data_IF_577234599399
#
_entry.id   IF_577234599399
#
_cell.length_a   1.000
_cell.length_b   1.000
_cell.length_c   1.000
_cell.angle_alpha   90.00
_cell.angle_beta   90.00
_cell.angle_gamma   90.00
#
_symmetry.space_group_name_H-M   'P 1'
#
loop_
_entity.id
_entity.type
_entity.pdbx_description
1 polymer ?
#
# COMPACT_ATOMS: atom_id res chain seq x y z
N UNK A 1 11.84 -13.06 5.13
CA UNK A 1 10.84 -12.45 4.43
C UNK A 1 10.45 -11.12 4.64
N UNK A 2 10.39 -10.19 3.75
CA UNK A 2 9.44 -8.86 4.12
C UNK A 2 7.99 -9.21 4.80
N UNK A 3 7.22 -8.55 5.21
CA UNK A 3 6.16 -8.87 5.76
C UNK A 3 4.73 -9.18 4.58
N UNK A 4 4.45 -9.84 3.99
CA UNK A 4 3.34 -9.79 2.75
C UNK A 4 2.18 -9.14 3.20
N UNK A 5 1.42 -8.26 2.19
CA UNK A 5 0.14 -7.50 2.19
C UNK A 5 -1.22 -8.49 3.02
N UNK A 6 -1.35 -9.93 2.48
CA UNK A 6 -2.61 -10.27 3.50
C UNK A 6 -2.17 -10.39 5.03
N UNK A 7 -1.02 -10.72 4.85
CA UNK A 7 -0.75 -10.44 6.68
C UNK A 7 -0.95 -9.62 7.68
N UNK A 8 -0.51 -7.78 7.07
CA UNK A 8 -1.02 -6.72 7.60
C UNK A 8 -2.33 -6.66 7.46
N UNK A 9 -3.01 -7.09 6.13
CA UNK A 9 -4.69 -7.23 6.03
C UNK A 9 -5.14 -7.76 7.22
N UNK A 10 -4.48 -9.02 7.79
CA UNK A 10 -5.57 -9.10 7.97
C UNK A 10 -5.10 -9.26 9.62
N UNK A 11 -3.91 -8.78 10.21
CA UNK A 11 -3.77 -8.09 11.10
C UNK A 11 -4.82 -6.91 11.32
N UNK A 12 -4.75 -5.55 10.54
CA UNK A 12 -5.19 -4.23 10.55
C UNK A 12 -6.67 -4.85 10.60
N UNK A 13 -7.35 -5.81 9.69
CA UNK A 13 -9.09 -6.08 10.03
C UNK A 13 -9.07 -6.43 11.62
N UNK A 14 -7.81 -7.18 11.67
CA UNK A 14 -8.75 -7.91 13.60
C UNK A 14 -8.62 -6.11 14.51
N UNK A 15 -7.60 -5.34 13.91
CA UNK A 15 -7.46 -4.53 15.23
C UNK A 15 -8.51 -3.81 15.04
N UNK A 16 -9.32 -3.58 13.35
CA UNK A 16 -10.12 -2.39 13.19
C UNK A 16 -11.56 -3.08 13.46
N UNK A 17 -11.96 -3.90 13.71
CA UNK A 17 -12.90 -5.09 14.02
C UNK A 17 -13.01 -4.80 15.71
N UNK A 18 -12.09 -4.72 16.40
CA UNK A 18 -12.43 -4.86 17.95
C UNK A 18 -12.65 -3.51 18.02
N UNK A 19 -13.62 -3.01 18.83
CA UNK A 19 -13.87 -1.94 19.14
C UNK A 19 -12.93 -1.59 20.32
N UNK A 20 -12.47 -1.94 20.94
CA UNK A 20 -11.33 -1.77 22.09
C UNK A 20 -9.79 -1.32 21.31
N UNK A 21 -9.57 -1.84 20.64
CA UNK A 21 -8.61 -1.48 19.83
C UNK A 21 -8.41 -0.43 18.79
N UNK A 22 -9.44 -0.65 18.15
CA UNK A 22 -9.75 0.80 17.20
C UNK A 22 -9.79 1.94 17.87
N UNK A 23 -10.57 2.28 18.82
CA UNK A 23 -10.14 2.87 19.68
C UNK A 23 -9.30 3.64 19.90
N UNK A 24 -7.88 2.67 20.38
CA UNK A 24 -7.18 3.36 20.74
C UNK A 24 -5.78 3.39 19.66
N UNK A 25 -5.57 1.99 18.79
CA UNK A 25 -4.73 2.39 18.16
C UNK A 25 -5.50 3.23 16.72
N UNK A 26 -6.56 3.45 15.94
CA UNK A 26 -6.75 4.59 15.47
C UNK A 26 -6.36 5.95 15.28
N UNK A 27 -6.51 6.53 16.20
CA UNK A 27 -5.93 7.57 16.53
C UNK A 27 -4.44 8.21 16.09
N UNK A 28 -3.77 6.72 17.17
CA UNK A 28 -2.20 6.54 16.90
C UNK A 28 -1.59 6.74 15.45
N UNK A 29 -2.41 5.66 14.54
CA UNK A 29 -2.12 5.55 13.63
C UNK A 29 -2.79 6.85 12.54
N UNK A 30 -3.14 7.11 12.75
CA UNK A 30 -3.60 8.87 11.98
C UNK A 30 -2.39 9.87 12.32
N UNK A 31 -1.78 9.98 13.25
CA UNK A 31 -1.05 10.67 13.87
C UNK A 31 0.60 10.31 12.95
N UNK A 32 0.50 8.86 13.42
CA UNK A 32 1.57 8.31 12.48
C UNK A 32 2.56 8.85 11.16
N UNK A 33 0.83 8.44 10.61
CA UNK A 33 0.93 9.19 8.89
C UNK A 33 0.84 10.47 8.93
N UNK A 34 0.01 11.26 9.67
CA UNK A 34 0.39 12.78 9.87
C UNK A 34 2.14 13.26 9.94
N UNK A 35 2.65 12.66 10.62
CA UNK A 35 4.15 12.99 10.76
C UNK A 35 5.18 11.91 9.65
N UNK A 36 5.10 10.67 9.19
CA UNK A 36 5.58 10.43 8.18
C UNK A 36 5.46 11.49 7.05
N UNK A 37 5.03 12.45 7.06
CA UNK A 37 5.56 13.54 5.89
C UNK A 37 4.89 13.28 4.50
N UNK A 38 4.81 12.06 3.93
CA UNK A 38 4.67 11.84 2.69
C UNK A 38 3.24 12.51 1.64
N UNK A 39 2.26 13.00 2.25
CA UNK A 39 1.17 13.53 2.23
C UNK A 39 1.74 14.95 2.07
N UNK A 40 2.64 15.73 2.62
CA UNK A 40 3.23 16.92 2.23
C UNK A 40 4.20 17.16 0.88
N UNK A 41 4.60 15.76 0.81
CA UNK A 41 5.38 15.53 -1.00
C UNK A 41 4.22 14.91 -1.78
N UNK A 42 3.06 14.92 -1.66
CA UNK A 42 2.24 15.09 -2.51
C UNK A 42 1.74 13.54 -2.88
N UNK A 43 2.49 12.40 -2.17
CA UNK A 43 2.14 11.16 -2.50
C UNK A 43 0.98 10.14 -1.69
N UNK A 44 0.44 9.96 -2.46
CA UNK A 44 -0.42 8.62 -1.23
C UNK A 44 0.86 7.64 -0.73
N UNK A 45 -0.04 6.68 0.33
CA UNK A 45 0.98 5.75 0.75
C UNK A 45 1.24 4.36 -0.25
N UNK A 46 0.31 3.84 -0.51
CA UNK A 46 1.01 2.97 -1.68
C UNK A 46 1.71 3.23 -3.17
N UNK A 47 2.00 4.62 -3.05
CA UNK A 47 3.00 5.18 -3.52
C UNK A 47 4.73 4.50 -3.50
N UNK A 48 4.78 4.43 -1.81
CA UNK A 48 5.70 4.36 -1.00
C UNK A 48 6.08 2.82 -0.85
N UNK A 49 5.15 1.87 -2.01
CA UNK A 49 5.42 0.61 -1.87
C UNK A 49 6.90 0.13 -2.49
N UNK A 50 7.27 -0.60 -2.01
CA UNK A 50 8.79 -1.17 -2.58
C UNK A 50 7.99 -2.21 -3.72
N UNK A 51 8.79 -1.94 -5.36
CA UNK A 51 8.13 -2.61 -6.41
C UNK A 51 9.12 -3.34 -7.00
N UNK A 52 10.14 -3.53 -6.79
CA UNK A 52 11.33 -4.21 -6.95
C UNK A 52 11.31 -6.22 -6.91
N UNK A 53 10.05 -6.66 -6.85
CA UNK A 53 9.56 -8.04 -6.80
C UNK A 53 8.28 -8.30 -7.87
N UNK A 54 8.14 -9.74 -7.77
CA UNK A 54 7.21 -10.25 -8.86
C UNK A 54 5.79 -9.88 -8.79
N UNK A 55 5.30 -9.69 -7.09
CA UNK A 55 4.10 -9.45 -6.90
C UNK A 55 3.32 -7.81 -7.45
N UNK A 56 4.55 -7.04 -6.66
CA UNK A 56 4.29 -5.52 -6.87
C UNK A 56 4.09 -5.39 -8.67
N UNK A 57 5.17 -5.74 -9.42
CA UNK A 57 5.16 -5.66 -10.73
C UNK A 57 3.95 -6.39 -11.62
N UNK A 58 3.53 -7.23 -11.09
CA UNK A 58 2.25 -8.18 -11.27
C UNK A 58 1.08 -6.99 -11.23
N UNK A 59 1.06 -6.47 -9.81
CA UNK A 59 -0.25 -5.84 -9.19
C UNK A 59 -0.10 -4.10 -9.88
N UNK A 60 1.13 -3.62 -10.56
CA UNK A 60 1.21 -2.50 -11.38
C UNK A 60 0.79 -2.61 -12.59
N UNK A 61 1.09 -4.35 -13.11
CA UNK A 61 0.32 -4.55 -14.68
C UNK A 61 -0.91 -4.35 -14.73
N UNK A 62 -1.51 -4.81 -13.64
CA UNK A 62 -2.86 -4.73 -13.58
C UNK A 62 -3.66 -3.44 -13.02
N UNK A 63 -2.89 -2.65 -13.03
CA UNK A 63 -3.81 -1.06 -12.85
C UNK A 63 -3.56 -0.32 -13.75
N UNK A 64 -5.19 0.07 -13.59
CA UNK A 64 -5.58 1.25 -14.38
C UNK A 64 -4.83 2.17 -14.95
N UNK A 65 -5.27 2.59 -16.41
CA UNK A 65 -4.19 3.42 -17.15
C UNK A 65 -4.20 4.37 -16.66
N UNK A 66 -5.10 5.20 -16.11
CA UNK A 66 -5.59 6.55 -15.48
C UNK A 66 -5.18 6.46 -13.96
N UNK A 67 -5.21 5.51 -13.34
CA UNK A 67 -4.26 5.32 -11.85
C UNK A 67 -2.82 5.32 -12.30
N UNK A 68 -2.21 4.79 -13.21
CA UNK A 68 -1.07 4.58 -13.24
C UNK A 68 -0.23 5.81 -13.80
N UNK A 69 -0.89 6.35 -14.60
CA UNK A 69 -0.52 7.86 -14.88
C UNK A 69 -0.11 8.91 -13.94
N UNK A 70 -1.46 9.03 -13.17
CA UNK A 70 -1.79 9.75 -11.84
C UNK A 70 -0.40 9.68 -11.11
N UNK A 71 -0.30 8.41 -10.55
CA UNK A 71 0.76 7.81 -10.24
C UNK A 71 2.23 8.09 -10.48
N UNK A 72 2.59 8.05 -11.40
CA UNK A 72 3.75 8.65 -12.15
C UNK A 72 3.97 10.19 -11.92
N UNK A 73 3.04 10.40 -12.32
CA UNK A 73 3.14 11.89 -12.04
C UNK A 73 3.73 12.78 -10.41
N UNK A 74 2.86 11.86 -9.46
CA UNK A 74 2.93 11.85 -7.94
C UNK A 74 4.44 12.06 -7.82
N UNK A 75 4.77 10.38 -8.26
CA UNK A 75 6.42 9.83 -8.19
C UNK A 75 7.31 11.11 -8.61
N UNK A 76 7.17 11.09 -9.83
CA UNK A 76 8.19 12.61 -10.40
C UNK A 76 7.86 14.15 -9.57
N UNK A 77 7.03 14.65 -9.48
CA UNK A 77 6.91 15.71 -8.58
C UNK A 77 7.23 15.42 -7.23
N UNK A 78 7.59 14.08 -6.67
CA UNK A 78 7.99 14.39 -5.48
C UNK A 78 8.90 14.12 -5.61
N UNK A 79 9.49 13.57 -6.23
CA UNK A 79 11.57 13.63 -6.41
C UNK A 79 11.76 15.45 -7.04
N UNK A 80 11.05 15.78 -7.43
CA UNK A 80 11.36 16.80 -7.98
C UNK A 80 11.65 18.13 -6.61
N UNK A 81 10.01 17.89 -5.67
CA UNK A 81 10.54 18.66 -4.35
C UNK A 81 11.30 18.12 -3.43
N UNK A 82 11.77 16.98 -3.11
CA UNK A 82 12.32 16.58 -2.12
C UNK A 82 14.40 17.03 -2.77
N UNK A 83 14.73 16.97 -4.24
CA UNK A 83 15.79 17.31 -4.60
C UNK A 83 15.97 19.16 -4.21
N UNK A 84 14.84 20.02 -4.67
CA UNK A 84 15.38 21.13 -4.30
C UNK A 84 14.52 21.51 -2.64
N UNK A 85 14.49 20.69 -2.05
CA UNK A 85 14.56 20.16 -0.44
C UNK A 85 13.39 21.33 -0.31
N UNK A 86 12.19 21.49 -1.00
CA UNK A 86 11.16 22.00 -0.59
C UNK A 86 9.93 21.41 -0.77
N UNK A 87 8.88 21.66 0.21
CA UNK A 87 7.81 20.99 0.40
C UNK A 87 6.78 21.62 -0.94
N UNK A 88 5.71 20.76 -0.78
CA UNK A 88 4.86 21.25 -1.72
C UNK A 88 4.15 22.69 -1.07
N UNK A 89 3.46 23.46 -1.66
CA UNK A 89 2.32 24.42 -1.36
C UNK A 89 1.44 23.58 -0.45
N UNK A 90 0.67 24.47 0.91
CA UNK A 90 -0.38 23.17 1.46
C UNK A 90 -1.96 22.69 0.73
N UNK A 91 -2.14 23.73 -0.43
CA UNK A 91 -2.92 23.44 -1.27
C UNK A 91 -3.01 22.02 -2.31
N UNK A 92 -1.59 21.60 -2.43
CA UNK A 92 -1.50 20.46 -3.11
C UNK A 92 -1.07 19.49 -1.85
N UNK A 93 -1.12 19.16 -0.83
CA UNK A 93 -1.07 17.92 -0.39
C UNK A 93 -2.11 17.63 -0.67
N UNK A 94 -1.59 16.41 -0.64
CA UNK A 94 -3.00 15.12 -0.08
C UNK A 94 -3.59 15.03 1.00
N UNK A 95 -5.02 15.24 0.57
CA UNK A 95 -5.83 15.56 1.75
C UNK A 95 -5.68 13.99 2.21
N UNK A 96 -6.17 13.52 3.28
CA UNK A 96 -7.00 12.34 4.14
C UNK A 96 -8.01 11.13 3.79
N UNK A 97 -8.29 11.92 2.74
CA UNK A 97 -9.67 11.40 2.39
C UNK A 97 -8.88 10.83 0.40
N UNK A 98 -8.37 11.66 0.22
CA UNK A 98 -7.88 11.00 -1.06
C UNK A 98 -6.60 9.97 -1.01
N UNK A 99 -5.97 9.72 0.23
CA UNK A 99 -5.00 8.73 0.39
C UNK A 99 -5.63 7.56 0.69
N UNK A 100 -6.44 6.84 -0.41
CA UNK A 100 -6.47 5.84 -0.11
C UNK A 100 -5.80 4.59 -0.39
N UNK A 101 -5.91 3.33 -0.31
CA UNK A 101 -4.94 2.36 -0.72
C UNK A 101 -5.96 1.63 -2.00
N UNK A 102 -5.24 1.96 -3.32
CA UNK A 102 -5.85 2.01 -4.83
C UNK A 102 -4.68 1.20 -5.49
N UNK A 103 -3.68 0.39 -4.70
CA UNK A 103 -2.82 -0.50 -4.92
C UNK A 103 -3.50 -1.82 -4.11
N UNK A 104 -3.76 -1.64 -3.04
CA UNK A 104 -4.11 -2.85 -1.90
C UNK A 104 -4.34 -4.08 -2.45
N UNK A 105 -5.78 -3.40 -3.20
CA UNK A 105 -6.37 -4.81 -4.10
C UNK A 105 -5.86 -5.67 -4.94
N UNK A 106 -5.08 -5.07 -5.76
CA UNK A 106 -4.21 -6.12 -6.66
C UNK A 106 -3.19 -6.63 -6.43
N UNK A 107 -2.06 -5.88 -5.31
CA UNK A 107 -1.56 -6.87 -4.54
C UNK A 107 -1.99 -7.83 -4.17
N UNK A 108 -3.18 -7.93 -2.95
CA UNK A 108 -3.25 -9.25 -2.20
C UNK A 108 -4.49 -9.99 -3.44
N UNK A 109 -4.38 -9.79 -4.37
CA UNK A 109 -5.09 -10.44 -5.29
C UNK A 109 -3.47 -11.33 -5.85
N UNK A 110 -2.58 -10.53 -6.22
CA UNK A 110 -1.50 -11.35 -6.99
C UNK A 110 -0.81 -12.30 -5.88
N UNK A 111 -1.12 -11.42 -4.74
CA UNK A 111 -0.52 -12.60 -3.10
C UNK A 111 -0.88 -13.88 -2.95
N UNK A 112 -2.68 -13.93 -3.38
CA UNK A 112 -3.43 -15.17 -3.41
C UNK A 112 -3.33 -16.01 -4.70
N UNK A 113 -3.08 -15.19 -5.50
CA UNK A 113 -2.33 -16.29 -6.48
C UNK A 113 -1.70 -16.75 -6.69
N UNK A 114 -0.40 -16.30 -6.38
CA UNK A 114 1.34 -16.98 -6.33
C UNK A 114 1.17 -17.57 -4.65
N UNK A 115 0.43 -17.39 -3.97
CA UNK A 115 0.11 -18.58 -2.62
C UNK A 115 -0.82 -19.93 -2.79
N UNK A 116 -1.57 -19.96 -3.59
CA UNK A 116 -2.42 -21.24 -4.46
C UNK A 116 -1.32 -21.83 -4.87
N UNK A 117 -0.79 -20.95 -5.90
CA UNK A 117 0.72 -21.84 -6.83
C UNK A 117 1.33 -22.37 -6.08
N UNK A 118 1.66 -22.03 -5.03
CA UNK A 118 2.84 -22.43 -3.81
C UNK A 118 2.14 -24.36 -3.34
N UNK A 119 1.08 -23.66 -2.62
CA UNK A 119 0.03 -24.65 -2.04
C UNK A 119 -0.48 -25.88 -3.17
N UNK A 120 -0.82 -25.96 -4.52
CA UNK A 120 -0.66 -26.66 -5.20
C UNK A 120 0.89 -27.63 -5.65
N UNK A 121 1.78 -26.62 -6.25
CA UNK A 121 2.71 -27.20 -6.36
C UNK A 121 3.30 -28.53 -5.45
N UNK A 122 3.04 -27.83 -4.27
CA UNK A 122 2.87 -28.63 -2.64
C UNK A 122 2.15 -29.53 -2.38
N UNK A 123 1.49 -29.94 -2.55
CA UNK A 123 0.26 -31.16 -2.31
C UNK A 123 0.51 -32.37 -2.30
N UNK A 124 0.39 -32.71 -0.86
CA UNK A 124 0.30 -33.94 -0.33
C UNK A 124 -0.46 -35.20 -0.55
N UNK A 125 -0.22 -36.22 -1.12
CA UNK A 125 -1.22 -37.06 -1.77
C UNK A 125 -1.70 -38.17 -0.37
N UNK A 126 -2.31 -37.93 0.06
CA UNK A 126 -2.66 -38.92 1.22
C UNK A 126 -3.34 -40.19 0.78
N UNK A 127 -2.81 -41.25 0.84
CA UNK A 127 -3.77 -42.46 0.57
C UNK A 127 -4.60 -42.87 1.50
N UNK A 128 -5.19 -43.18 1.73
CA UNK A 128 -6.32 -44.06 2.50
C UNK A 128 -5.89 -45.31 2.56
#
# INVERSE_FOLDING_TARGET
MPQSFTSIAKIGDFILKTPLLSKICVPVSKQYIKYSGYRKLGLRFDDLIAEENPIMQTALKRLPEGESYARNYRIIRAHQSELTKHLLPRNEWVKAQDDVPYLLPYILEAEAAAKEKEDLDNLELSKK
#
